data_IF_660524389892
#
_entry.id   IF_660524389892
#
_cell.length_a   1.000
_cell.length_b   1.000
_cell.length_c   1.000
_cell.angle_alpha   90.00
_cell.angle_beta   90.00
_cell.angle_gamma   90.00
#
_symmetry.space_group_name_H-M   'P 1'
#
loop_
_entity.id
_entity.type
_entity.pdbx_description
1 polymer ?
#
# COMPACT_ATOMS: atom_id res chain seq x y z
N UNK A 1 -15.62 -11.20 -6.12
CA UNK A 1 -16.09 -9.10 -7.17
C UNK A 1 -14.45 -9.18 -6.61
N UNK A 2 -14.10 -8.21 -7.55
CA UNK A 2 -12.96 -7.62 -7.36
C UNK A 2 -12.45 -6.94 -6.33
N UNK A 3 -11.40 -7.14 -5.63
CA UNK A 3 -11.03 -6.35 -4.58
C UNK A 3 -11.09 -4.64 -4.66
N UNK A 4 -11.92 -3.88 -3.60
CA UNK A 4 -12.11 -2.64 -3.52
C UNK A 4 -11.63 -2.39 -2.26
N UNK A 5 -10.33 -1.17 -2.77
CA UNK A 5 -10.02 -0.60 -1.57
C UNK A 5 -9.72 0.52 -1.92
N UNK A 6 -10.20 1.10 0.08
CA UNK A 6 -10.61 2.74 0.63
C UNK A 6 -9.12 2.87 1.19
N UNK A 7 -8.59 3.63 0.45
CA UNK A 7 -7.38 4.35 1.35
C UNK A 7 -7.68 5.41 1.91
N UNK A 8 -7.26 5.49 3.16
CA UNK A 8 -7.39 5.71 4.83
C UNK A 8 -6.70 6.61 5.37
N UNK A 9 -5.35 6.07 4.64
CA UNK A 9 -4.00 6.95 4.94
C UNK A 9 -2.99 6.94 4.18
N UNK A 10 -2.11 8.19 3.86
CA UNK A 10 -1.23 8.33 3.28
C UNK A 10 -0.08 9.07 3.59
N UNK A 11 1.41 9.23 3.65
CA UNK A 11 2.22 10.44 3.90
C UNK A 11 1.92 10.93 2.91
N UNK A 12 2.17 12.65 3.20
CA UNK A 12 2.09 13.85 2.09
C UNK A 12 3.30 13.57 1.04
N UNK A 13 3.72 13.36 0.03
CA UNK A 13 4.22 13.96 -0.85
C UNK A 13 5.28 14.90 -0.55
N UNK A 14 6.79 14.76 -0.81
CA UNK A 14 7.50 15.95 -0.23
C UNK A 14 8.55 16.17 0.52
N UNK A 15 8.23 14.89 1.60
CA UNK A 15 9.08 14.85 2.86
C UNK A 15 8.66 13.56 3.93
N UNK A 16 9.99 13.38 4.57
CA UNK A 16 8.98 12.27 6.12
C UNK A 16 8.19 12.89 6.62
N UNK A 17 6.90 12.36 7.00
CA UNK A 17 6.06 12.90 7.75
C UNK A 17 4.75 11.72 8.58
N UNK A 18 4.29 12.58 9.40
CA UNK A 18 2.72 11.17 9.78
C UNK A 18 1.48 10.69 8.58
N UNK A 19 1.57 9.23 8.28
CA UNK A 19 0.54 9.23 7.85
C UNK A 19 -0.75 9.70 7.85
N UNK A 20 -1.52 10.98 7.15
CA UNK A 20 -2.16 11.36 7.91
C UNK A 20 -3.67 10.74 6.82
N UNK A 21 -4.88 10.91 7.73
CA UNK A 21 -6.09 10.37 7.17
C UNK A 21 -6.16 11.23 6.24
N UNK A 22 -6.54 10.44 5.04
CA UNK A 22 -6.58 11.25 3.65
C UNK A 22 -8.14 11.29 3.94
N UNK A 23 -8.46 12.69 3.49
CA UNK A 23 -10.33 12.88 3.74
C UNK A 23 -11.07 12.76 2.48
N UNK A 24 -10.86 11.78 1.40
CA UNK A 24 -11.18 11.16 0.53
C UNK A 24 -12.52 10.12 1.45
N UNK A 25 -13.96 10.83 1.14
CA UNK A 25 -14.58 9.73 1.64
C UNK A 25 -14.50 8.40 1.86
N UNK A 26 -15.58 7.34 2.47
CA UNK A 26 -15.45 5.61 2.24
C UNK A 26 -15.36 5.44 0.28
N UNK A 27 -15.03 5.95 -0.32
CA UNK A 27 -15.57 5.71 -1.85
C UNK A 27 -14.04 4.90 -2.00
N UNK A 28 -14.03 3.93 -2.94
CA UNK A 28 -13.01 3.12 -3.21
C UNK A 28 -11.98 3.72 -4.36
N UNK A 29 -10.77 3.40 -4.61
CA UNK A 29 -9.85 3.74 -5.06
C UNK A 29 -10.07 3.23 -6.29
N UNK A 30 -9.62 3.82 -7.79
CA UNK A 30 -10.14 3.56 -8.87
C UNK A 30 -8.48 3.59 -9.29
N UNK A 31 -8.03 1.86 -8.60
CA UNK A 31 -6.89 1.49 -8.91
C UNK A 31 -6.70 0.66 -10.37
N UNK A 32 -6.00 1.13 -11.25
CA UNK A 32 -5.86 0.47 -12.51
C UNK A 32 -5.92 -1.17 -12.37
N UNK A 33 -6.05 -2.00 -13.75
CA UNK A 33 -5.83 -3.49 -13.89
C UNK A 33 -4.32 -3.90 -13.69
N UNK A 34 -3.85 -4.71 -12.88
CA UNK A 34 -2.58 -4.85 -12.65
C UNK A 34 -1.51 -4.43 -12.01
N UNK A 35 -2.60 -3.22 -11.13
CA UNK A 35 -2.29 -2.51 -9.81
C UNK A 35 -1.55 -3.28 -8.57
N UNK A 36 -0.12 -3.13 -7.78
CA UNK A 36 0.23 -4.01 -7.22
C UNK A 36 -0.42 -4.08 -5.80
N UNK A 37 -1.13 -3.07 -5.37
CA UNK A 37 -1.99 -3.44 -4.40
C UNK A 37 -3.27 -4.59 -4.37
N UNK A 38 -3.90 -4.81 -5.61
CA UNK A 38 -5.04 -5.25 -6.03
C UNK A 38 -4.37 -6.81 -6.15
N UNK A 39 -3.29 -6.99 -6.86
CA UNK A 39 -2.46 -7.98 -6.66
C UNK A 39 -2.05 -8.75 -5.65
N UNK A 40 -1.64 -7.78 -4.54
CA UNK A 40 -1.18 -7.86 -3.16
C UNK A 40 -2.63 -8.76 -2.51
N UNK A 41 -3.31 -8.17 -2.71
CA UNK A 41 -4.95 -9.03 -2.01
C UNK A 41 -5.23 -10.34 -2.57
N UNK A 42 -5.33 -10.37 -4.12
CA UNK A 42 -5.56 -11.52 -4.75
C UNK A 42 -5.03 -13.07 -4.66
N UNK A 43 -3.78 -12.44 -4.40
CA UNK A 43 -2.89 -13.69 -4.24
C UNK A 43 -2.27 -13.72 -2.82
N UNK A 44 -3.14 -13.11 -1.81
CA UNK A 44 -2.74 -13.20 -0.67
C UNK A 44 -1.22 -12.75 0.21
N UNK A 45 -0.37 -12.45 -0.53
CA UNK A 45 1.22 -11.92 -0.09
C UNK A 45 1.81 -10.87 -1.27
N UNK A 46 3.13 -10.27 -0.50
CA UNK A 46 3.89 -9.20 -0.57
C UNK A 46 4.23 -8.95 -2.13
N UNK A 47 3.70 -7.85 -3.14
CA UNK A 47 4.15 -7.71 -3.62
C UNK A 47 5.12 -6.35 -4.53
N UNK A 48 6.44 -6.72 -5.17
CA UNK A 48 7.26 -5.17 -5.27
C UNK A 48 6.81 -5.03 -6.51
N UNK A 49 7.22 -4.34 -6.86
CA UNK A 49 7.29 -3.25 -8.49
C UNK A 49 8.13 -2.66 -8.30
N UNK A 50 9.07 -2.39 -9.92
CA UNK A 50 9.82 -1.59 -9.57
C UNK A 50 10.00 -1.07 -11.06
N UNK A 51 9.78 -0.05 -11.68
CA UNK A 51 10.02 1.15 -12.85
C UNK A 51 10.94 0.30 -13.65
N UNK A 52 12.12 0.15 -13.43
CA UNK A 52 12.89 -0.56 -13.84
C UNK A 52 14.29 0.90 -14.16
N UNK A 53 15.19 0.92 -14.96
CA UNK A 53 15.58 1.47 -16.13
C UNK A 53 14.90 2.31 -17.41
N UNK A 54 13.82 2.67 -16.53
CA UNK A 54 12.71 3.50 -17.83
C UNK A 54 13.19 4.83 -17.85
N UNK A 55 13.08 5.58 -19.22
CA UNK A 55 13.63 7.00 -18.56
C UNK A 55 12.53 7.77 -18.02
N UNK A 56 12.83 9.03 -17.35
CA UNK A 56 12.35 10.08 -16.00
C UNK A 56 11.02 9.91 -16.51
N UNK A 57 10.17 10.42 -17.72
CA UNK A 57 9.36 10.38 -18.20
C UNK A 57 7.78 9.40 -17.93
N UNK A 58 8.65 8.25 -18.48
CA UNK A 58 8.02 7.01 -18.47
C UNK A 58 8.09 6.31 -16.92
N UNK A 59 8.62 6.58 -15.84
CA UNK A 59 8.98 6.56 -14.83
C UNK A 59 7.92 7.22 -13.74
N UNK A 60 7.41 9.01 -14.56
CA UNK A 60 6.76 9.83 -13.71
C UNK A 60 5.04 8.87 -14.24
N UNK A 61 4.93 8.88 -15.15
CA UNK A 61 3.88 8.56 -15.80
C UNK A 61 3.37 7.09 -15.08
N UNK A 62 4.01 6.14 -14.69
CA UNK A 62 4.03 5.01 -14.31
C UNK A 62 4.04 5.14 -12.89
N UNK A 63 4.58 5.96 -12.10
CA UNK A 63 4.00 6.80 -10.60
C UNK A 63 2.34 6.89 -11.06
N UNK A 64 2.30 7.87 -11.67
CA UNK A 64 0.69 8.48 -11.66
C UNK A 64 0.01 7.39 -12.01
N UNK A 65 0.04 6.43 -12.87
CA UNK A 65 -0.87 5.64 -13.49
C UNK A 65 -1.40 4.69 -11.86
N UNK A 66 -0.62 4.90 -11.12
CA UNK A 66 -0.84 3.97 -9.81
C UNK A 66 -1.47 4.96 -8.77
N UNK A 67 -1.57 6.32 -8.85
CA UNK A 67 -2.17 7.05 -8.13
C UNK A 67 -1.15 7.13 -6.84
N UNK A 68 0.56 7.05 -7.17
CA UNK A 68 1.88 7.58 -5.94
C UNK A 68 2.21 8.64 -6.44
N UNK A 69 3.33 9.13 -5.81
CA UNK A 69 3.93 10.59 -5.59
C UNK A 69 4.54 10.35 -6.92
N UNK A 70 4.28 11.36 -7.29
CA UNK A 70 5.19 11.51 -8.83
C UNK A 70 6.88 10.87 -9.36
N UNK A 71 7.48 10.80 -7.99
CA UNK A 71 8.91 10.64 -8.02
C UNK A 71 9.22 9.02 -7.74
N UNK A 72 7.75 8.11 -7.35
CA UNK A 72 8.28 6.87 -7.00
C UNK A 72 8.68 5.95 -7.91
N UNK A 73 9.53 5.25 -8.23
CA UNK A 73 10.24 4.58 -8.94
C UNK A 73 10.46 2.75 -8.29
N UNK A 74 9.92 2.63 -6.85
CA UNK A 74 10.19 1.65 -6.35
C UNK A 74 8.62 1.79 -5.30
N UNK A 75 8.24 0.05 -5.47
CA UNK A 75 6.72 0.23 -4.37
C UNK A 75 6.98 -1.15 -3.90
N UNK A 76 6.41 -1.69 -2.89
CA UNK A 76 6.45 -2.89 -2.02
C UNK A 76 5.03 -3.10 -1.27
N UNK A 77 4.15 -3.81 -1.67
CA UNK A 77 2.82 -3.68 -1.06
C UNK A 77 2.99 -5.07 -0.38
N UNK A 78 2.35 -4.93 0.89
CA UNK A 78 1.64 -6.33 1.75
C UNK A 78 0.46 -6.15 2.11
N UNK A 79 0.33 -7.49 2.26
CA UNK A 79 -1.15 -7.65 2.60
C UNK A 79 -1.32 -7.62 3.99
N UNK A 80 -2.76 -6.76 4.64
CA UNK A 80 -2.90 -6.75 6.04
C UNK A 80 -4.15 -7.97 5.91
N UNK A 81 -3.37 -8.94 7.00
CA UNK A 81 -4.28 -10.29 7.05
C UNK A 81 -4.67 -10.21 8.75
N UNK A 82 -5.78 -10.51 9.01
CA UNK A 82 -5.79 -10.73 10.47
C UNK A 82 -6.74 -12.36 10.80
N UNK A 83 -6.68 -13.33 11.44
CA UNK A 83 -7.60 -14.42 11.60
C UNK A 83 -8.26 -14.75 10.40
N UNK A 84 -7.04 -15.08 9.63
CA UNK A 84 -7.56 -15.43 8.24
C UNK A 84 -7.70 -14.40 7.07
N UNK A 85 -8.64 -13.06 7.98
CA UNK A 85 -9.12 -12.16 6.70
C UNK A 85 -8.44 -11.15 5.93
N UNK A 86 -8.54 -11.02 5.22
CA UNK A 86 -7.57 -9.72 4.54
C UNK A 86 -8.31 -8.20 4.62
N UNK A 87 -7.94 -7.34 5.52
CA UNK A 87 -8.52 -6.07 5.94
C UNK A 87 -8.10 -5.39 5.01
N UNK A 88 -6.97 -5.06 4.30
CA UNK A 88 -6.58 -4.08 3.61
C UNK A 88 -5.25 -4.30 3.03
N UNK A 89 -4.18 -3.33 2.46
CA UNK A 89 -3.33 -3.03 2.10
C UNK A 89 -2.34 -2.12 2.65
N UNK A 90 -0.90 -2.65 2.92
CA UNK A 90 -0.36 -0.66 2.98
C UNK A 90 1.09 -1.24 2.25
N UNK A 91 1.19 0.28 1.39
CA UNK A 91 2.01 0.18 0.29
C UNK A 91 3.27 1.26 1.13
N UNK A 92 4.58 0.96 0.84
CA UNK A 92 5.63 0.97 0.81
C UNK A 92 6.27 2.21 -0.47
N UNK A 93 6.88 3.10 -0.28
CA UNK A 93 7.10 3.87 -1.59
C UNK A 93 8.56 3.97 -1.47
N UNK A 94 9.25 4.26 -2.44
CA UNK A 94 10.55 4.70 -2.46
C UNK A 94 11.02 5.74 -3.43
N UNK A 95 11.75 6.96 -3.80
CA UNK A 95 12.23 7.42 -4.95
C UNK A 95 13.21 6.79 -5.74
N UNK A 96 14.38 7.61 -7.01
CA UNK A 96 15.38 6.61 -7.11
C UNK A 96 16.65 6.78 -6.17
N UNK A 97 17.09 7.53 -5.10
CA UNK A 97 17.75 8.01 -4.54
C UNK A 97 18.13 6.69 -3.45
N UNK A 98 16.93 5.24 -3.69
CA UNK A 98 17.27 4.45 -2.76
C UNK A 98 17.03 2.72 -4.07
N UNK A 99 17.70 2.39 -3.16
CA UNK A 99 17.93 0.30 -3.81
C UNK A 99 16.50 0.12 -4.24
N UNK A 100 16.02 -0.40 -4.89
CA UNK A 100 14.70 -1.33 -5.12
C UNK A 100 14.62 -2.49 -3.73
N UNK A 101 13.32 -2.46 -3.45
CA UNK A 101 13.09 -3.42 -2.44
C UNK A 101 13.84 -4.65 -3.03
N UNK A 102 13.81 -5.14 -1.72
CA UNK A 102 14.30 -6.71 -1.56
C UNK A 102 13.45 -7.86 -0.76
N UNK A 103 14.47 -8.89 -0.95
CA UNK A 103 13.78 -10.14 0.44
C UNK A 103 13.62 -9.39 1.83
N UNK A 104 14.44 -8.85 2.40
CA UNK A 104 14.47 -8.17 3.81
C UNK A 104 13.69 -7.34 3.95
N UNK A 105 13.91 -6.51 2.97
CA UNK A 105 12.59 -5.62 2.90
C UNK A 105 11.35 -6.06 2.85
N UNK A 106 10.96 -7.36 2.43
CA UNK A 106 9.69 -7.86 1.99
C UNK A 106 9.23 -8.52 3.59
N UNK A 107 10.21 -9.38 4.12
CA UNK A 107 10.12 -9.30 5.34
C UNK A 107 9.79 -8.54 6.48
N UNK A 108 10.16 -7.76 6.25
CA UNK A 108 10.08 -6.61 7.19
C UNK A 108 9.04 -5.73 7.15
N UNK A 109 8.16 -5.67 5.87
CA UNK A 109 7.15 -4.99 5.32
C UNK A 109 6.00 -5.86 6.09
N UNK A 110 6.16 -7.48 6.04
CA UNK A 110 5.19 -8.37 6.00
C UNK A 110 5.10 -8.17 7.86
N UNK A 111 5.96 -7.86 8.73
CA UNK A 111 5.80 -7.79 9.82
C UNK A 111 5.07 -6.85 10.06
N UNK A 112 5.57 -5.90 9.96
CA UNK A 112 4.83 -4.20 9.65
C UNK A 112 2.92 -3.99 9.30
N UNK A 113 2.87 -4.94 8.32
CA UNK A 113 1.56 -5.67 7.56
C UNK A 113 0.89 -6.14 9.07
N UNK A 114 1.11 -7.33 9.84
CA UNK A 114 0.91 -8.18 10.52
C UNK A 114 0.44 -7.63 11.88
N UNK A 115 1.23 -5.91 12.36
CA UNK A 115 1.37 -5.33 13.25
C UNK A 115 0.05 -4.53 13.49
N UNK A 116 -0.35 -3.74 12.08
CA UNK A 116 -1.06 -3.16 11.18
C UNK A 116 -2.31 -3.85 11.50
N UNK A 117 -2.65 -4.83 10.72
CA UNK A 117 -3.78 -5.41 10.32
C UNK A 117 -3.89 -6.15 12.03
N UNK A 118 -3.48 -6.69 13.08
CA UNK A 118 -3.88 -6.84 14.26
C UNK A 118 -4.53 -5.59 15.14
N UNK A 119 -3.97 -4.31 14.90
CA UNK A 119 -4.24 -3.40 15.73
C UNK A 119 -5.41 -2.98 15.01
N UNK A 120 -6.19 -2.94 13.96
CA UNK A 120 -7.37 -2.46 13.31
C UNK A 120 -8.29 -3.52 13.29
N UNK A 121 -7.75 -4.78 13.53
CA UNK A 121 -8.40 -5.78 13.87
C UNK A 121 -9.28 -5.97 15.31
N UNK A 122 -8.36 -5.74 16.12
CA UNK A 122 -8.91 -5.14 17.47
C UNK A 122 -9.25 -3.76 17.24
N UNK A 123 -9.46 -2.34 16.82
CA UNK A 123 -10.04 -1.49 16.77
C UNK A 123 -11.80 -1.38 16.32
N UNK A 124 -11.51 -3.13 15.54
CA UNK A 124 -13.05 -3.17 14.53
C UNK A 124 -14.04 -3.86 15.41
N UNK A 125 -13.30 -4.62 16.47
CA UNK A 125 -13.86 -5.33 17.90
C UNK A 125 -14.60 -4.52 18.77
N UNK A 126 -13.50 -3.25 19.19
CA UNK A 126 -13.98 -2.36 20.53
C UNK A 126 -15.01 -1.34 19.71
N UNK A 127 -15.29 -0.95 18.24
CA UNK A 127 -16.50 -0.66 17.85
C UNK A 127 -17.65 -1.81 18.01
N UNK A 128 -17.44 -2.84 17.72
CA UNK A 128 -18.79 -3.48 17.52
C UNK A 128 -19.19 -4.01 19.06
N UNK A 129 -18.39 -3.31 19.93
CA UNK A 129 -18.82 -3.25 21.78
C UNK A 129 -19.40 -2.35 22.16
N UNK A 130 -19.59 -1.28 21.33
CA UNK A 130 -20.40 0.09 21.75
C UNK A 130 -21.53 0.08 21.97
N UNK A 131 -21.94 -0.07 22.86
CA UNK A 131 -23.92 0.39 22.88
C UNK A 131 -24.39 1.41 21.90
#
# INVERSE_FOLDING_TARGET
APARLVRVAATPAGGPGPSLRTGRTALPVRYGPGHPALQCVERNGSVRATVGTAPPEQAHEWALARQWPADTVHALCAVLRSRGRTLGVVTFLRTSGRAPFERPDTTYAEDVAARIATTLDLAALTRETRP
#
